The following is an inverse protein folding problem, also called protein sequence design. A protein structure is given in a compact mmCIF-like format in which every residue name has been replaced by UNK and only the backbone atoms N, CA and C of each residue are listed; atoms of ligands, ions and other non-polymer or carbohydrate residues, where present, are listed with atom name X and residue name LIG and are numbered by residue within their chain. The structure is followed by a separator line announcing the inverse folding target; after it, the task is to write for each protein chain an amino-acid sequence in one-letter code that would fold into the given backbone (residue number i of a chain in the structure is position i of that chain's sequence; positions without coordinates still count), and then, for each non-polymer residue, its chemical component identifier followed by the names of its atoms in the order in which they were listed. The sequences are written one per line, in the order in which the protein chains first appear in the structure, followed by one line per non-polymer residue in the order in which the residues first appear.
data_IF_847623459760
#
_entry.id   IF_847623459760
#
_cell.length_a   1.000
_cell.length_b   1.000
_cell.length_c   1.000
_cell.angle_alpha   90.00
_cell.angle_beta   90.00
_cell.angle_gamma   90.00
#
_symmetry.space_group_name_H-M   'P 1'
#
loop_
_entity.id
_entity.type
_entity.pdbx_description
1 polymer ?
#
# COMPACT_ATOMS: atom_id res chain seq x y z
N UNK A 1 -2.91 -8.86 8.80
CA UNK A 1 -3.51 -8.65 7.54
C UNK A 1 -2.18 -9.35 6.87
N UNK A 2 -2.15 -10.32 5.67
CA UNK A 2 -1.23 -10.71 5.06
C UNK A 2 -1.07 -9.05 3.83
N UNK A 3 0.44 -9.07 4.06
CA UNK A 3 0.97 -7.94 3.13
C UNK A 3 2.29 -8.16 2.97
N UNK A 4 2.82 -7.71 1.68
CA UNK A 4 3.84 -7.53 1.08
C UNK A 4 5.28 -6.47 1.19
N UNK A 5 6.33 -6.86 1.71
CA UNK A 5 6.61 -5.66 2.45
C UNK A 5 8.08 -6.33 1.82
N UNK A 6 9.03 -4.90 1.31
CA UNK A 6 10.42 -4.83 1.05
C UNK A 6 10.83 -4.74 3.28
N UNK A 7 11.30 -6.03 3.44
CA UNK A 7 11.47 -5.94 4.61
C UNK A 7 13.31 -5.54 5.12
N UNK A 8 14.14 -5.99 4.18
CA UNK A 8 15.66 -6.18 3.55
C UNK A 8 16.09 -5.40 2.53
N UNK A 9 17.38 -5.01 3.09
CA UNK A 9 17.96 -3.80 1.84
C UNK A 9 19.15 -4.78 1.13
N UNK A 10 18.14 -5.65 0.21
CA UNK A 10 18.62 -6.85 -0.63
C UNK A 10 17.89 -7.49 -1.82
N UNK A 11 17.54 -7.90 -2.87
CA UNK A 11 16.69 -7.99 -3.85
C UNK A 11 15.57 -9.12 -3.21
N UNK A 12 14.41 -8.72 -3.30
CA UNK A 12 13.07 -9.41 -3.19
C UNK A 12 11.80 -8.70 -2.41
N UNK A 13 11.15 -9.29 -2.01
CA UNK A 13 9.93 -9.15 -1.31
C UNK A 13 9.30 -10.19 -0.76
N UNK A 14 9.16 -9.70 0.55
CA UNK A 14 8.50 -10.94 1.59
C UNK A 14 6.84 -10.77 2.20
N UNK A 15 6.19 -11.77 1.90
CA UNK A 15 5.24 -11.79 3.14
C UNK A 15 4.79 -11.55 4.12
N UNK A 16 4.23 -11.20 4.81
CA UNK A 16 4.37 -10.73 6.51
C UNK A 16 3.06 -11.05 6.96
N UNK A 17 2.87 -10.91 8.12
CA UNK A 17 1.42 -10.65 9.25
C UNK A 17 1.59 -9.56 9.28
N UNK A 18 1.37 -8.44 9.13
CA UNK A 18 0.86 -6.68 9.42
C UNK A 18 -0.52 -6.72 10.48
N UNK A 19 -0.33 -5.82 11.64
CA UNK A 19 -1.38 -5.24 12.50
C UNK A 19 -2.80 -4.83 10.94
N UNK A 20 -3.61 -4.41 11.42
CA UNK A 20 -4.61 -3.67 10.41
C UNK A 20 -4.23 -2.06 11.24
N UNK A 21 -4.14 -1.48 9.44
CA UNK A 21 -3.55 0.12 10.15
C UNK A 21 -5.00 1.08 10.14
N UNK A 22 -4.27 1.75 11.33
CA UNK A 22 -4.82 2.60 12.29
C UNK A 22 -4.99 3.67 11.02
N UNK A 23 -6.14 4.33 11.01
CA UNK A 23 -6.50 5.71 10.14
C UNK A 23 -6.96 6.97 10.85
N UNK A 24 -6.37 7.79 10.56
CA UNK A 24 -6.82 8.77 11.50
C UNK A 24 -8.08 10.17 10.57
N UNK A 25 -8.37 11.03 11.21
CA UNK A 25 -9.68 12.33 10.77
C UNK A 25 -9.93 12.67 9.25
N UNK A 26 -8.92 12.63 8.40
CA UNK A 26 -8.46 12.23 6.83
C UNK A 26 -8.74 11.56 6.06
N UNK A 27 -8.49 10.53 6.86
CA UNK A 27 -8.38 8.95 6.48
C UNK A 27 -8.82 8.16 5.88
N UNK A 28 -9.34 7.51 4.52
CA UNK A 28 -9.78 6.33 4.74
C UNK A 28 -9.73 4.87 4.96
N UNK A 29 -9.57 4.62 5.54
CA UNK A 29 -9.24 2.49 5.66
C UNK A 29 -10.17 2.22 4.27
N UNK A 30 -8.91 1.56 3.18
CA UNK A 30 -9.61 0.89 1.81
C UNK A 30 -9.24 -0.66 2.19
N UNK A 31 -10.49 -1.16 2.25
CA UNK A 31 -9.98 -3.20 2.30
C UNK A 31 -9.59 -2.90 0.51
N UNK A 32 -8.32 -3.71 0.12
CA UNK A 32 -7.77 -3.60 -1.13
C UNK A 32 -8.66 -5.30 -1.61
N UNK A 33 -9.02 -4.56 -2.91
CA UNK A 33 -9.44 -6.09 -3.36
C UNK A 33 -8.62 -7.17 -4.51
N UNK A 34 -7.82 -5.61 -5.80
CA UNK A 34 -7.24 -6.38 -6.71
C UNK A 34 -5.96 -5.30 -6.46
N UNK A 35 -4.75 -5.32 -6.59
CA UNK A 35 -3.86 -4.62 -6.81
C UNK A 35 -2.56 -5.09 -8.30
N UNK A 36 -2.44 -4.20 -8.96
CA UNK A 36 -1.56 -4.35 -10.30
C UNK A 36 0.36 -4.04 -9.74
N UNK A 37 1.07 -4.50 -10.61
CA UNK A 37 2.21 -4.80 -10.69
C UNK A 37 3.27 -3.56 -12.00
N UNK A 38 3.74 -2.73 -11.61
CA UNK A 38 4.48 -1.81 -12.76
C UNK A 38 6.28 -1.76 -13.08
N UNK A 39 6.74 -1.28 -13.12
CA UNK A 39 8.11 -0.73 -13.39
C UNK A 39 8.40 -0.55 -11.95
N UNK A 40 8.00 0.02 -11.38
CA UNK A 40 8.51 0.47 -9.87
C UNK A 40 8.28 -0.66 -8.81
N UNK A 41 7.43 -1.64 -8.91
CA UNK A 41 7.20 -2.97 -7.88
C UNK A 41 8.74 -3.57 -8.34
N UNK A 42 8.99 -3.32 -9.43
CA UNK A 42 10.17 -4.46 -10.28
C UNK A 42 11.68 -3.62 -9.72
N UNK A 43 11.47 -2.53 -9.78
CA UNK A 43 12.92 -1.67 -9.36
C UNK A 43 12.70 -2.27 -7.71
N UNK A 44 12.02 -2.10 -7.17
CA UNK A 44 12.02 -2.19 -5.52
C UNK A 44 12.46 -3.97 -5.35
N UNK A 45 11.76 -4.58 -6.13
CA UNK A 45 12.06 -6.05 -5.91
C UNK A 45 13.35 -6.30 -6.48
N UNK A 46 14.06 -5.72 -7.71
CA UNK A 46 15.51 -5.96 -7.96
C UNK A 46 16.12 -5.08 -7.02
N UNK A 47 15.67 -4.36 -5.60
CA UNK A 47 16.82 -3.55 -5.07
C UNK A 47 18.03 -2.45 -5.83
N UNK A 48 17.28 -2.44 -7.08
CA UNK A 48 18.88 -1.43 -7.84
C UNK A 48 19.18 -0.29 -7.16
N UNK A 49 20.14 0.67 -7.80
CA UNK A 49 19.99 1.95 -6.89
C UNK A 49 19.00 3.16 -7.01
N UNK A 50 17.84 3.23 -7.57
CA UNK A 50 16.78 3.61 -7.63
C UNK A 50 16.36 3.63 -6.37
N UNK A 51 15.94 1.89 -6.22
CA UNK A 51 15.22 1.66 -4.54
C UNK A 51 15.77 2.25 -3.71
N UNK A 52 17.49 1.50 -3.50
CA UNK A 52 18.43 2.00 -2.63
C UNK A 52 18.15 3.46 -2.22
N UNK A 53 18.10 4.40 -3.44
CA UNK A 53 18.12 6.01 -2.66
C UNK A 53 16.52 6.30 -1.94
N UNK A 54 15.88 6.08 -2.47
CA UNK A 54 14.14 6.13 -2.37
C UNK A 54 13.24 5.78 -1.36
N UNK A 55 13.44 4.20 -0.90
CA UNK A 55 12.81 3.35 -0.67
C UNK A 55 13.25 2.58 1.12
N UNK A 56 12.82 3.50 1.97
CA UNK A 56 12.75 3.27 3.55
C UNK A 56 12.85 1.86 3.54
N UNK A 57 13.62 1.10 4.18
CA UNK A 57 12.88 -0.41 4.84
C UNK A 57 12.47 -0.39 6.25
N UNK A 58 12.01 -0.97 7.06
CA UNK A 58 10.83 -1.72 6.29
C UNK A 58 9.76 -0.43 5.29
N UNK A 59 9.26 -1.29 4.71
CA UNK A 59 7.79 -0.71 3.85
C UNK A 59 7.10 -2.06 3.20
N UNK A 60 5.78 -1.41 3.56
CA UNK A 60 4.58 -2.32 3.24
C UNK A 60 4.51 -1.52 1.06
N UNK A 61 4.41 -2.68 0.30
CA UNK A 61 4.31 -2.04 -1.10
C UNK A 61 3.58 -1.95 -2.10
N UNK A 62 3.21 -1.71 -3.17
CA UNK A 62 1.99 -1.37 -3.88
C UNK A 62 1.36 -0.28 -3.95
N UNK A 63 0.74 0.30 -5.31
CA UNK A 63 0.92 1.90 -5.12
C UNK A 63 -0.55 1.96 -6.88
N UNK A 64 -0.66 1.12 -7.20
CA UNK A 64 -1.68 0.81 -8.16
C UNK A 64 -3.12 -0.44 -8.03
N UNK A 65 -3.93 -0.03 -7.19
CA UNK A 65 -4.59 -0.87 -6.23
C UNK A 65 -6.36 -0.60 -6.85
N UNK A 66 -7.52 -1.31 -6.82
CA UNK A 66 -8.81 -1.07 -6.14
C UNK A 66 -9.72 -2.09 -4.99
N UNK A 67 -10.28 -0.86 -4.59
CA UNK A 67 -10.65 -1.36 -3.22
C UNK A 67 -11.97 -0.94 -2.84
N UNK A 68 -12.20 -1.08 -1.61
CA UNK A 68 -13.60 -0.58 -0.96
C UNK A 68 -13.58 -0.02 0.36
N UNK A 69 -14.27 1.33 0.13
CA UNK A 69 -13.84 1.97 2.02
C UNK A 69 -15.06 1.10 2.87
N UNK A 70 -13.84 1.23 4.17
CA UNK A 70 -14.08 -0.03 5.03
C UNK A 70 -14.18 0.92 6.39
N UNK A 71 -13.68 1.83 6.32
CA UNK A 71 -13.46 2.85 7.63
C UNK A 71 -13.19 3.90 6.91
N UNK A 72 -13.60 5.10 7.57
CA UNK A 72 -13.82 6.57 7.40
C UNK A 72 -13.49 7.37 8.55
N UNK A 73 -12.38 8.12 8.33
CA UNK A 73 -12.43 9.96 9.49
C UNK A 73 -13.36 10.67 8.79
N UNK A 74 -13.64 11.17 10.37
CA UNK A 74 -14.80 12.36 10.65
C UNK A 74 -14.63 13.36 9.89
N UNK A 75 -13.35 13.81 9.80
CA UNK A 75 -13.26 15.25 8.76
C UNK A 75 -13.50 14.67 7.06
N UNK A 76 -13.34 13.25 6.62
CA UNK A 76 -13.57 13.35 5.09
C UNK A 76 -14.66 13.79 4.04
N UNK A 77 -14.31 14.25 3.44
CA UNK A 77 -16.18 14.60 3.03
C UNK A 77 -15.62 13.98 1.21
N UNK A 78 -17.18 13.44 0.52
CA UNK A 78 -17.27 13.18 -0.53
C UNK A 78 -17.35 11.48 -0.85
N UNK A 79 -17.05 10.65 -0.20
CA UNK A 79 -16.90 9.47 0.51
C UNK A 79 -17.81 8.59 1.33
N UNK A 80 -18.62 7.57 1.02
CA UNK A 80 -19.47 6.79 1.61
C UNK A 80 -18.31 5.21 2.08
N UNK A 81 -19.27 5.02 3.30
CA UNK A 81 -18.71 3.29 3.40
C UNK A 81 -19.04 2.38 2.21
N UNK A 82 -18.57 1.27 2.09
CA UNK A 82 -18.78 0.86 0.64
C UNK A 82 -18.77 1.33 -0.90
N UNK A 83 -17.83 2.51 -1.13
CA UNK A 83 -17.38 3.05 -1.88
C UNK A 83 -16.19 2.45 -2.62
N UNK A 84 -16.27 2.02 -4.22
CA UNK A 84 -15.84 1.92 -4.57
C UNK A 84 -14.46 2.84 -5.41
N UNK A 85 -13.09 2.56 -4.90
CA UNK A 85 -12.19 3.36 -4.95
C UNK A 85 -10.92 2.83 -5.77
N UNK A 86 -10.05 4.08 -6.10
CA UNK A 86 -9.12 3.43 -7.07
C UNK A 86 -7.85 4.24 -6.56
N UNK A 87 -7.02 3.60 -6.45
CA UNK A 87 -5.50 4.41 -6.15
C UNK A 87 -4.44 4.27 -7.13
N UNK A 88 -3.84 5.28 -7.63
CA UNK A 88 -2.48 5.06 -8.65
C UNK A 88 -1.55 6.09 -8.18
N UNK A 89 -0.33 6.25 -8.50
CA UNK A 89 0.46 7.39 -8.05
C UNK A 89 1.42 7.05 -7.99
#
# INVERSE_FOLDING_TARGET
MKALAKTKKEPGIWMIDAPEPEYGHNDLLIKIKITAICGTDVHIYNWDTWSQKTIPVPMITGHEFVGTVVGIGGEVKGFELGDRVSGEG
#
